data_IF_090081393185
#
_entry.id   IF_090081393185
#
_cell.length_a   1.000
_cell.length_b   1.000
_cell.length_c   1.000
_cell.angle_alpha   90.00
_cell.angle_beta   90.00
_cell.angle_gamma   90.00
#
_symmetry.space_group_name_H-M   'P 1'
#
loop_
_entity.id
_entity.type
_entity.pdbx_description
1 polymer ?
#
# COMPACT_ATOMS: atom_id res chain seq x y z
N UNK A 1 -11.18 5.98 -0.16
CA UNK A 1 -11.67 4.96 0.45
C UNK A 1 -11.20 3.64 -0.56
N UNK A 2 -11.65 2.07 -0.10
CA UNK A 2 -11.29 1.73 -1.34
C UNK A 2 -12.34 0.95 -2.38
N UNK A 3 -12.15 0.83 -3.40
CA UNK A 3 -12.93 0.65 -4.69
C UNK A 3 -12.57 -0.81 -4.51
N UNK A 4 -13.33 -1.67 -4.03
CA UNK A 4 -12.82 -3.06 -4.10
C UNK A 4 -13.18 -3.90 -5.62
N UNK A 5 -14.03 -3.08 -6.28
CA UNK A 5 -14.25 -3.95 -7.80
C UNK A 5 -13.40 -4.35 -9.03
N UNK A 6 -12.48 -3.49 -8.30
CA UNK A 6 -10.93 -3.84 -9.28
C UNK A 6 -10.20 -4.67 -8.92
N UNK A 7 -9.61 -5.09 -7.64
CA UNK A 7 -8.71 -6.09 -6.70
C UNK A 7 -7.71 -4.88 -6.55
N UNK A 8 -6.54 -4.90 -7.11
CA UNK A 8 -5.22 -4.92 -6.60
C UNK A 8 -4.96 -4.28 -5.41
N UNK A 9 -4.89 -5.76 -4.47
CA UNK A 9 -4.86 -5.74 -3.22
C UNK A 9 -3.31 -4.89 -2.65
N UNK A 10 -3.09 -4.43 -1.78
CA UNK A 10 -1.87 -4.10 -0.74
C UNK A 10 -1.32 -5.41 -0.25
N UNK A 11 -0.47 -5.66 -0.83
CA UNK A 11 0.19 -7.04 -0.03
C UNK A 11 1.40 -6.49 0.94
N UNK A 12 1.52 -6.76 1.92
CA UNK A 12 2.45 -6.53 3.23
C UNK A 12 3.58 -7.29 3.02
N UNK A 13 4.43 -6.86 2.70
CA UNK A 13 6.04 -7.61 2.45
C UNK A 13 6.69 -7.36 3.19
N UNK A 14 7.09 -6.84 4.61
CA UNK A 14 7.31 -6.53 5.60
C UNK A 14 8.65 -7.95 6.20
N UNK A 15 7.95 -8.91 5.84
CA UNK A 15 8.42 -10.60 6.51
C UNK A 15 9.88 -11.11 5.10
N UNK A 16 8.63 -10.82 3.83
CA UNK A 16 9.26 -11.40 2.70
C UNK A 16 10.59 -11.02 2.11
N UNK A 17 10.65 -9.22 2.62
CA UNK A 17 11.64 -8.41 2.25
C UNK A 17 12.67 -8.33 3.59
N UNK A 18 12.59 -8.63 4.11
CA UNK A 18 13.43 -8.13 5.44
C UNK A 18 14.81 -8.65 4.93
N UNK A 19 15.77 -9.61 4.74
CA UNK A 19 16.53 -10.18 4.70
C UNK A 19 17.16 -9.48 2.67
N UNK A 20 16.21 -8.70 1.92
CA UNK A 20 16.26 -8.37 1.15
C UNK A 20 17.50 -7.35 0.96
N UNK A 21 18.83 -7.41 0.12
CA UNK A 21 19.49 -5.94 -0.09
C UNK A 21 19.39 -4.67 -0.59
N UNK A 22 17.87 -4.32 -0.77
CA UNK A 22 17.63 -3.07 -1.44
C UNK A 22 17.31 -1.91 0.31
N UNK A 23 18.47 -1.09 -0.71
CA UNK A 23 18.00 0.12 0.51
C UNK A 23 17.12 0.82 1.13
N UNK A 24 15.99 0.95 0.23
CA UNK A 24 15.12 1.24 -0.05
C UNK A 24 14.03 0.71 1.20
N UNK A 25 14.18 -0.93 1.07
CA UNK A 25 12.86 -1.49 2.18
C UNK A 25 13.84 -1.69 3.25
N UNK A 26 15.10 -1.68 2.96
CA UNK A 26 16.00 -1.86 4.94
C UNK A 26 15.62 -0.11 5.35
N UNK A 27 15.84 0.50 5.10
CA UNK A 27 15.47 1.80 5.88
C UNK A 27 14.28 1.73 6.29
N UNK A 28 13.49 1.26 5.55
CA UNK A 28 12.16 1.10 5.77
C UNK A 28 11.52 0.38 7.11
N UNK A 29 12.04 -0.54 6.77
CA UNK A 29 12.47 -1.95 7.92
C UNK A 29 12.51 -1.46 8.99
N UNK A 30 13.87 -0.85 8.95
CA UNK A 30 14.76 -0.45 10.21
C UNK A 30 14.42 0.58 10.81
N UNK A 31 13.72 1.68 10.74
CA UNK A 31 12.53 2.59 10.57
C UNK A 31 11.39 2.14 11.61
N UNK A 32 11.09 0.62 11.74
CA UNK A 32 9.67 -0.03 11.73
C UNK A 32 8.52 0.55 10.99
N UNK A 33 9.01 0.80 9.68
CA UNK A 33 7.99 1.23 8.86
C UNK A 33 7.73 -0.16 7.98
N UNK A 34 7.13 0.00 6.54
CA UNK A 34 6.41 -0.37 5.94
C UNK A 34 6.83 -0.86 4.31
N UNK A 35 6.77 -2.32 3.99
CA UNK A 35 6.74 -1.98 2.41
C UNK A 35 5.32 -3.07 2.16
N UNK A 36 4.88 -2.53 1.26
CA UNK A 36 3.70 -2.96 0.53
C UNK A 36 3.94 -2.95 -0.82
N UNK A 37 3.02 -3.80 -1.47
CA UNK A 37 3.47 -4.23 -3.17
C UNK A 37 1.58 -4.19 -3.46
N UNK A 38 1.30 -4.38 -5.10
CA UNK A 38 0.59 -4.40 -5.55
C UNK A 38 1.05 -5.25 -6.87
N UNK A 39 0.05 -6.27 -7.36
CA UNK A 39 -0.10 -7.08 -8.62
C UNK A 39 -0.86 -6.67 -9.50
N UNK A 40 -0.12 -5.96 -10.81
CA UNK A 40 -0.92 -5.13 -11.81
C UNK A 40 -0.89 -6.34 -13.02
N UNK A 41 -2.09 -7.58 -13.00
CA UNK A 41 -1.91 -8.70 -13.66
C UNK A 41 -2.14 -8.26 -15.24
N UNK A 42 -1.26 -9.47 -15.73
CA UNK A 42 -1.36 -9.18 -17.50
C UNK A 42 -0.55 -7.93 -17.94
N UNK A 43 -0.21 -6.81 -17.35
CA UNK A 43 0.61 -5.49 -17.73
C UNK A 43 1.59 -5.37 -17.29
N UNK A 44 2.80 -6.32 -17.86
CA UNK A 44 4.21 -6.15 -17.59
C UNK A 44 4.38 -5.70 -19.15
N UNK A 45 4.13 -6.27 -20.41
CA UNK A 45 4.06 -5.71 -21.67
C UNK A 45 3.73 -4.22 -21.61
N UNK A 46 2.61 -3.83 -21.50
CA UNK A 46 1.77 -2.85 -21.60
C UNK A 46 2.80 -1.77 -20.75
N UNK A 47 3.22 -1.90 -19.78
CA UNK A 47 3.38 -0.39 -19.12
C UNK A 47 5.19 -0.41 -19.91
N UNK A 48 5.28 0.68 -20.22
CA UNK A 48 6.78 0.91 -21.19
C UNK A 48 7.63 1.67 -19.75
N UNK A 49 8.54 2.13 -19.97
CA UNK A 49 9.16 2.76 -19.18
C UNK A 49 8.45 4.36 -18.84
N UNK A 50 8.35 5.20 -19.43
CA UNK A 50 7.32 5.74 -19.76
C UNK A 50 6.33 5.95 -18.86
N UNK A 51 5.42 4.98 -18.75
CA UNK A 51 4.11 4.68 -18.08
C UNK A 51 4.66 4.40 -16.55
N UNK A 52 5.67 3.53 -16.55
CA UNK A 52 5.89 3.26 -15.07
C UNK A 52 6.84 4.67 -14.15
N UNK A 53 7.00 5.68 -15.19
CA UNK A 53 8.03 6.78 -14.26
C UNK A 53 6.68 7.72 -14.07
N UNK A 54 5.85 7.72 -14.73
CA UNK A 54 4.23 8.81 -14.45
C UNK A 54 3.60 7.50 -13.36
N UNK A 55 3.73 6.35 -13.07
CA UNK A 55 3.49 5.69 -12.10
C UNK A 55 4.05 6.48 -10.81
N UNK A 56 5.59 6.42 -10.73
CA UNK A 56 6.10 7.12 -9.83
C UNK A 56 5.99 8.83 -9.51
N UNK A 57 5.43 9.03 -10.17
CA UNK A 57 5.69 10.85 -10.12
C UNK A 57 3.70 10.31 -9.24
N UNK A 58 2.88 9.61 -9.39
CA UNK A 58 1.95 10.04 -8.80
C UNK A 58 2.54 9.35 -7.51
N UNK A 59 3.03 8.42 -7.56
CA UNK A 59 3.45 8.10 -5.66
C UNK A 59 4.64 9.16 -4.90
N UNK A 60 5.32 9.98 -5.58
CA UNK A 60 5.95 11.54 -5.21
C UNK A 60 4.61 12.40 -4.49
N UNK A 61 4.19 12.42 -5.33
CA UNK A 61 2.99 13.46 -5.17
C UNK A 61 2.18 13.25 -3.72
N UNK A 62 2.23 11.67 -3.06
CA UNK A 62 1.82 11.20 -1.61
C UNK A 62 3.18 10.80 -1.07
N UNK A 63 4.37 11.67 -0.97
CA UNK A 63 5.61 11.68 -0.38
C UNK A 63 6.13 10.52 -0.33
N UNK A 64 5.94 9.61 -1.41
CA UNK A 64 6.96 8.42 -1.75
C UNK A 64 7.74 8.68 -2.00
N UNK A 65 9.77 8.28 -1.75
CA UNK A 65 10.77 8.71 -2.61
C UNK A 65 10.81 8.28 -3.41
N UNK A 66 10.00 6.85 -4.21
CA UNK A 66 10.27 6.59 -5.47
C UNK A 66 9.23 5.22 -5.52
N UNK A 67 8.97 4.82 -6.57
CA UNK A 67 8.54 3.50 -6.91
C UNK A 67 9.42 2.17 -7.40
N UNK A 68 9.33 1.12 -6.36
CA UNK A 68 10.05 -0.36 -7.00
C UNK A 68 9.49 -0.97 -7.72
N UNK A 69 10.17 -1.85 -8.82
CA UNK A 69 9.12 -2.07 -9.90
C UNK A 69 9.68 -3.29 -10.11
N UNK A 70 9.04 -4.61 -10.83
CA UNK A 70 9.47 -5.86 -11.54
C UNK A 70 8.51 -6.39 -12.22
N UNK A 71 8.84 -6.81 -13.54
CA UNK A 71 7.92 -7.49 -14.80
C UNK A 71 8.39 -8.55 -14.56
N UNK A 72 7.55 -9.90 -14.28
CA UNK A 72 7.46 -10.81 -14.94
C UNK A 72 7.57 -11.16 -16.20
N UNK A 73 8.28 -12.27 -16.71
CA UNK A 73 8.08 -12.51 -18.30
C UNK A 73 8.75 -14.05 -18.27
N UNK A 74 8.51 -14.40 -19.43
CA UNK A 74 8.78 -15.87 -19.73
C UNK A 74 10.43 -15.81 -19.55
N UNK A 75 11.22 -15.37 -19.61
CA UNK A 75 12.51 -15.01 -19.57
C UNK A 75 13.12 -14.81 -17.97
N UNK A 76 11.93 -14.15 -17.56
CA UNK A 76 12.59 -14.51 -15.53
C UNK A 76 11.86 -13.16 -15.42
N UNK A 77 12.30 -12.16 -14.13
CA UNK A 77 12.15 -11.51 -13.37
C UNK A 77 12.94 -10.49 -14.16
N UNK A 78 12.35 -9.45 -14.35
CA UNK A 78 13.29 -8.29 -14.51
C UNK A 78 12.73 -7.14 -13.97
N UNK A 79 13.79 -6.30 -13.76
CA UNK A 79 13.86 -4.96 -13.16
C UNK A 79 14.88 -4.29 -12.63
N UNK A 80 14.64 -2.82 -12.18
CA UNK A 80 15.74 -2.25 -11.24
C UNK A 80 16.23 -2.99 -9.94
N UNK A 81 15.20 -3.70 -9.33
CA UNK A 81 15.55 -4.12 -7.98
C UNK A 81 15.58 -5.40 -7.68
N UNK A 82 15.67 -5.82 -9.10
CA UNK A 82 15.74 -7.91 -9.25
C UNK A 82 17.24 -8.58 -9.06
N UNK A 83 18.02 -7.25 -9.52
CA UNK A 83 19.38 -7.57 -8.76
C UNK A 83 19.70 -7.85 -7.39
N UNK A 84 18.94 -7.40 -6.38
CA UNK A 84 18.83 -7.62 -4.72
C UNK A 84 18.16 -8.44 -4.58
N UNK A 85 17.96 -9.88 -5.24
CA UNK A 85 17.03 -11.00 -4.81
C UNK A 85 17.83 -11.84 -5.33
N UNK A 86 17.81 -13.02 -4.28
CA UNK A 86 18.11 -14.24 -4.68
C UNK A 86 17.40 -14.73 -5.05
N UNK A 87 17.33 -16.33 -5.72
CA UNK A 87 16.69 -16.76 -6.28
C UNK A 87 15.11 -17.31 -5.62
N UNK A 88 15.77 -17.79 -3.88
CA UNK A 88 14.57 -18.58 -3.30
C UNK A 88 13.80 -16.98 -2.64
N UNK A 89 14.54 -15.83 -2.40
CA UNK A 89 14.13 -14.22 -1.72
C UNK A 89 12.93 -14.18 -3.49
N UNK A 90 13.46 -14.25 -4.62
CA UNK A 90 12.62 -14.27 -5.95
C UNK A 90 11.19 -14.57 -5.63
N UNK A 91 11.23 -16.26 -5.49
CA UNK A 91 10.11 -16.87 -5.69
C UNK A 91 9.34 -16.84 -4.15
N UNK A 92 9.57 -16.44 -3.04
CA UNK A 92 9.18 -16.57 -2.25
C UNK A 92 7.95 -14.78 -2.34
N UNK A 93 8.95 -13.96 -2.61
CA UNK A 93 7.91 -12.22 -3.21
C UNK A 93 6.59 -12.75 -4.31
N UNK A 94 6.91 -13.80 -5.69
CA UNK A 94 6.20 -14.42 -6.38
C UNK A 94 5.15 -14.77 -5.70
N UNK A 95 5.50 -15.48 -4.83
CA UNK A 95 4.11 -16.29 -4.93
C UNK A 95 3.42 -15.39 -3.34
N UNK A 96 4.24 -14.52 -2.55
CA UNK A 96 3.03 -13.96 -2.41
C UNK A 96 2.58 -12.87 -2.90
N UNK A 97 2.68 -12.34 -3.77
CA UNK A 97 2.62 -11.71 -4.94
C UNK A 97 1.06 -12.16 -5.58
N UNK A 98 1.30 -13.55 -5.59
CA UNK A 98 0.28 -14.52 -6.33
C UNK A 98 0.38 -14.00 -8.24
N UNK A 99 2.05 -13.86 -8.18
CA UNK A 99 2.41 -13.30 -9.28
C UNK A 99 2.51 -14.48 -10.80
N UNK A 100 2.38 -14.02 -11.93
CA UNK A 100 2.33 -15.17 -12.97
C UNK A 100 3.19 -14.07 -14.05
N UNK A 101 3.41 -15.07 -15.22
CA UNK A 101 4.15 -14.82 -16.16
C UNK A 101 2.96 -13.14 -16.75
N UNK A 102 3.97 -12.34 -17.41
CA UNK A 102 3.29 -10.77 -17.66
C UNK A 102 2.73 -10.22 -16.48
N UNK A 103 2.85 -10.40 -15.26
CA UNK A 103 2.65 -9.29 -14.83
C UNK A 103 3.88 -8.43 -14.33
N UNK A 104 3.29 -6.93 -13.56
CA UNK A 104 3.92 -5.93 -13.74
C UNK A 104 3.57 -6.20 -12.02
N UNK A 105 4.99 -5.76 -10.89
CA UNK A 105 4.48 -5.87 -9.45
C UNK A 105 5.13 -4.56 -9.11
N UNK A 106 4.42 -3.62 -8.60
CA UNK A 106 4.97 -2.44 -7.88
C UNK A 106 4.97 -1.80 -6.23
N UNK A 107 6.01 -1.31 -5.80
CA UNK A 107 6.56 -1.52 -4.41
C UNK A 107 6.55 -0.08 -4.07
N UNK A 108 6.21 0.20 -2.73
CA UNK A 108 6.51 1.24 -2.16
C UNK A 108 6.93 0.90 -0.81
N UNK A 109 8.02 1.39 0.06
CA UNK A 109 8.54 1.51 0.82
C UNK A 109 8.93 2.74 1.64
N UNK A 110 8.38 2.69 2.97
CA UNK A 110 8.37 3.97 3.57
C UNK A 110 8.31 3.85 5.52
N UNK A 111 9.58 4.64 6.04
CA UNK A 111 8.85 4.59 7.30
C UNK A 111 7.29 4.97 7.91
N UNK A 112 6.55 5.87 7.32
CA UNK A 112 5.35 5.98 7.45
C UNK A 112 4.43 5.20 7.05
N UNK A 113 3.37 4.28 7.59
CA UNK A 113 2.04 4.17 6.81
C UNK A 113 1.50 4.66 6.23
N UNK A 114 1.36 5.48 6.46
CA UNK A 114 0.53 6.40 5.41
C UNK A 114 1.19 6.85 4.10
N UNK A 115 2.05 6.95 4.14
CA UNK A 115 2.33 7.38 3.17
C UNK A 115 2.78 6.04 1.78
N UNK A 116 3.44 5.13 2.45
CA UNK A 116 3.16 3.81 1.86
C UNK A 116 1.75 3.61 1.20
N UNK A 117 0.98 3.38 1.96
CA UNK A 117 -0.84 3.31 2.01
C UNK A 117 -1.16 4.37 1.19
N UNK A 118 -0.94 4.95 1.54
CA UNK A 118 -1.88 6.70 0.29
C UNK A 118 -1.07 6.29 -0.94
N UNK A 119 0.33 6.34 -1.47
CA UNK A 119 0.68 6.06 -3.11
C UNK A 119 0.42 5.22 -3.66
N UNK A 120 0.35 3.89 -2.32
CA UNK A 120 -0.41 2.54 -3.30
C UNK A 120 -1.88 2.52 -3.77
N UNK A 121 -2.43 3.20 -3.13
CA UNK A 121 -3.84 3.78 -2.95
C UNK A 121 -4.17 4.78 -4.29
N UNK A 122 -3.48 5.53 -4.45
CA UNK A 122 -3.78 6.47 -5.98
C UNK A 122 -3.37 5.82 -7.29
N UNK A 123 -1.99 5.18 -6.97
CA UNK A 123 -1.41 3.90 -8.61
C UNK A 123 -2.76 3.16 -8.04
N UNK A 124 -3.26 2.83 -7.49
CA UNK A 124 -4.03 1.51 -7.24
C UNK A 124 -5.39 2.43 -8.24
N UNK A 125 -5.90 3.38 -7.75
CA UNK A 125 -7.04 4.17 -8.39
C UNK A 125 -6.56 4.76 -9.52
N UNK A 126 -5.48 5.15 -9.98
CA UNK A 126 -5.32 5.44 -11.24
C UNK A 126 -5.45 4.40 -12.42
N UNK A 127 -4.62 3.24 -11.65
CA UNK A 127 -5.02 1.63 -12.49
C UNK A 127 -6.02 1.39 -12.68
N UNK A 128 -6.98 1.28 -11.70
CA UNK A 128 -8.32 0.77 -11.90
C UNK A 128 -9.31 1.87 -13.30
N UNK A 129 -8.82 3.13 -13.08
CA UNK A 129 -9.63 3.88 -14.09
C UNK A 129 -9.21 3.42 -15.74
N UNK A 130 -7.48 3.90 -15.36
CA UNK A 130 -6.67 3.65 -16.69
C UNK A 130 -7.04 2.63 -17.64
N UNK A 131 -7.12 1.02 -16.75
CA UNK A 131 -6.64 -0.38 -17.20
C UNK A 131 -8.59 -0.79 -17.62
N UNK A 132 -9.26 0.14 -16.68
CA UNK A 132 -10.67 -0.37 -16.68
C UNK A 132 -11.19 -1.51 -15.98
N UNK A 133 -10.67 -1.95 -14.85
CA UNK A 133 -10.65 -3.03 -13.99
C UNK A 133 -12.02 -3.21 -13.39
N UNK A 134 -12.83 -2.24 -13.68
CA UNK A 134 -14.39 -2.44 -13.37
C UNK A 134 -15.56 -2.17 -14.61
N UNK A 135 -16.73 -2.81 -14.04
CA UNK A 135 -17.69 -3.01 -14.66
C UNK A 135 -18.57 -1.64 -13.76
N UNK A 136 -18.84 -0.61 -14.44
CA UNK A 136 -19.58 0.42 -14.15
C UNK A 136 -21.05 0.45 -13.37
N UNK A 137 -21.64 -0.59 -14.19
CA UNK A 137 -22.71 -1.13 -13.86
C UNK A 137 -23.28 -1.95 -12.12
N UNK A 138 -21.69 -2.54 -12.20
CA UNK A 138 -21.89 -3.25 -10.83
C UNK A 138 -21.75 -2.17 -9.68
N UNK A 139 -22.42 -2.82 -8.38
CA UNK A 139 -22.26 -2.14 -7.11
C UNK A 139 -21.47 -3.16 -5.87
N UNK A 140 -20.76 -2.32 -5.26
CA UNK A 140 -19.79 -3.40 -4.55
C UNK A 140 -20.02 -2.72 -3.21
N UNK A 141 -20.43 -2.89 -2.14
CA UNK A 141 -20.15 -2.27 -0.21
C UNK A 141 -19.71 -3.08 0.22
N UNK A 142 -19.13 -1.96 1.28
CA UNK A 142 -17.87 -2.51 2.29
C UNK A 142 -18.55 -1.80 3.74
N UNK A 143 -17.98 -2.06 4.81
CA UNK A 143 -17.85 -1.50 6.10
C UNK A 143 -16.30 -1.13 6.27
N UNK A 144 -16.26 -0.33 6.12
CA UNK A 144 -14.88 0.57 6.84
C UNK A 144 -14.72 0.72 8.60
N UNK A 145 -13.85 0.00 9.21
CA UNK A 145 -13.91 -0.36 10.48
C UNK A 145 -12.86 0.17 11.39
N UNK A 146 -12.59 0.39 13.07
CA UNK A 146 -11.48 0.71 12.97
C UNK A 146 -10.92 1.88 12.27
N UNK A 147 -11.34 3.22 12.85
CA UNK A 147 -10.70 4.04 12.22
C UNK A 147 -9.86 4.40 13.42
N UNK A 148 -8.66 5.31 12.91
CA UNK A 148 -8.09 5.86 14.29
C UNK A 148 -8.57 6.91 14.85
N UNK A 149 -8.67 7.02 16.03
CA UNK A 149 -8.90 8.08 17.20
C UNK A 149 -8.31 9.37 16.98
N UNK A 150 -7.16 9.00 17.00
CA UNK A 150 -6.14 10.69 17.05
C UNK A 150 -5.32 10.28 15.57
N UNK A 151 -4.93 11.73 15.32
CA UNK A 151 -3.52 11.72 14.51
C UNK A 151 -2.84 12.31 15.15
N UNK A 152 -1.46 12.06 14.96
CA UNK A 152 -0.41 12.88 15.88
C UNK A 152 0.15 14.14 14.47
N UNK A 153 0.43 15.30 14.76
CA UNK A 153 0.73 16.30 14.29
C UNK A 153 2.40 16.47 14.94
N UNK A 154 3.09 16.44 13.70
CA UNK A 154 4.67 16.53 13.85
C UNK A 154 5.10 17.76 14.40
N UNK A 155 4.56 18.53 13.71
CA UNK A 155 5.38 19.88 13.93
C UNK A 155 4.86 20.61 15.77
N UNK A 156 3.55 20.41 15.76
CA UNK A 156 3.26 20.63 17.31
C UNK A 156 3.21 19.75 18.69
N UNK A 157 3.69 18.61 18.15
CA UNK A 157 4.10 17.11 18.37
C UNK A 157 2.83 17.34 19.74
N UNK A 158 1.26 17.07 19.01
CA UNK A 158 0.31 16.53 19.98
C UNK A 158 -0.88 15.78 19.32
N UNK A 159 -1.09 14.87 19.57
CA UNK A 159 -2.41 14.42 19.18
C UNK A 159 -3.80 15.06 18.92
N UNK A 160 -4.46 14.84 17.79
CA UNK A 160 -5.71 15.74 17.66
C UNK A 160 -6.40 14.43 17.35
N UNK A 161 -7.55 14.95 17.84
CA UNK A 161 -9.30 13.94 17.34
C UNK A 161 -9.17 14.17 15.89
N UNK A 162 -9.30 12.51 15.59
CA UNK A 162 -9.79 12.47 13.94
C UNK A 162 -10.95 12.87 13.68
N UNK A 163 -12.49 12.57 14.66
CA UNK A 163 -13.32 12.68 14.35
C UNK A 163 -14.30 13.78 15.24
N UNK A 164 -15.45 13.48 15.29
CA UNK A 164 -16.25 14.90 15.86
C UNK A 164 -16.14 14.34 17.40
N UNK A 165 -16.35 15.29 18.60
CA UNK A 165 -16.13 15.08 19.64
C UNK A 165 -17.16 14.45 20.06
N UNK A 166 -17.97 13.76 20.01
CA UNK A 166 -19.27 13.12 19.98
C UNK A 166 -18.70 11.44 19.82
N UNK A 167 -17.43 11.29 19.70
CA UNK A 167 -17.00 10.06 18.70
C UNK A 167 -16.14 9.07 19.98
N UNK A 168 -16.53 8.22 20.35
CA UNK A 168 -16.23 7.63 21.47
C UNK A 168 -14.45 6.47 21.08
N UNK A 169 -13.70 6.25 21.67
CA UNK A 169 -13.02 5.90 21.96
C UNK A 169 -13.98 3.88 21.59
N UNK A 170 -13.11 3.09 21.18
CA UNK A 170 -13.27 1.30 21.29
C UNK A 170 -13.65 1.12 22.74
N UNK A 171 -14.41 0.23 23.38
CA UNK A 171 -14.04 -0.03 24.27
C UNK A 171 -13.26 -0.80 25.24
N UNK A 172 -12.12 -1.53 24.39
CA UNK A 172 -11.24 -2.26 24.72
C UNK A 172 -9.76 -1.33 24.39
N UNK A 173 -10.16 0.00 24.06
CA UNK A 173 -8.95 1.23 23.81
C UNK A 173 -9.37 2.15 24.62
N UNK A 174 -9.89 2.18 25.79
CA UNK A 174 -10.25 3.22 26.54
C UNK A 174 -9.30 3.41 27.48
N UNK A 175 -8.67 2.68 27.63
CA UNK A 175 -7.14 2.52 28.58
C UNK A 175 -6.01 3.36 27.47
N UNK A 176 -6.18 3.06 26.41
CA UNK A 176 -5.27 3.79 25.32
C UNK A 176 -5.20 5.01 24.87
N UNK A 177 -6.15 5.72 25.48
CA UNK A 177 -6.57 7.34 24.92
C UNK A 177 -5.16 8.27 25.92
N UNK A 178 -4.63 7.84 26.85
CA UNK A 178 -3.81 8.28 27.71
C UNK A 178 -2.53 7.63 27.82
N UNK A 179 -2.57 6.23 27.71
CA UNK A 179 -1.05 5.49 27.30
C UNK A 179 -0.77 5.34 26.03
N UNK A 180 -1.48 5.50 24.79
CA UNK A 180 -1.06 4.88 23.55
C UNK A 180 -1.96 5.33 22.72
N UNK A 181 -2.49 6.84 22.75
CA UNK A 181 -3.25 7.31 21.88
C UNK A 181 -2.64 7.37 20.01
N UNK A 182 -1.93 6.34 19.81
CA UNK A 182 -1.01 6.35 18.73
C UNK A 182 -2.34 4.99 17.98
N UNK A 183 -2.41 4.15 18.99
CA UNK A 183 -3.07 2.80 18.79
C UNK A 183 -4.27 2.58 19.13
N UNK A 184 -5.21 3.67 19.56
CA UNK A 184 -6.30 3.79 20.09
C UNK A 184 -7.28 4.19 19.03
N UNK A 185 -8.43 2.98 18.75
CA UNK A 185 -9.28 3.17 17.57
C UNK A 185 -10.65 3.70 18.17
N UNK A 186 -11.14 4.20 17.65
CA UNK A 186 -12.72 4.97 17.31
C UNK A 186 -13.62 4.01 16.94
N UNK A 187 -14.96 4.62 17.87
CA UNK A 187 -15.85 3.12 17.80
C UNK A 187 -16.85 3.67 16.48
N UNK A 188 -16.62 3.88 15.77
CA UNK A 188 -16.93 4.27 14.01
C UNK A 188 -16.88 3.28 13.22
N UNK A 189 -17.96 3.52 12.09
CA UNK A 189 -17.86 2.41 10.85
C UNK A 189 -18.60 3.53 10.00
N UNK A 190 -18.03 3.40 8.74
CA UNK A 190 -18.98 4.12 7.53
C UNK A 190 -19.35 3.01 6.19
N UNK A 191 -20.30 2.96 5.77
CA UNK A 191 -20.31 2.13 4.66
C UNK A 191 -20.50 2.85 3.55
N UNK A 192 -19.54 2.34 2.82
CA UNK A 192 -19.06 2.61 1.24
C UNK A 192 -19.80 2.12 0.58
N UNK A 193 -20.01 2.94 -0.71
CA UNK A 193 -20.19 2.35 -2.03
C UNK A 193 -19.54 2.20 -2.90
N UNK A 194 -18.65 1.15 -3.76
CA UNK A 194 -17.78 1.86 -5.19
C UNK A 194 -16.84 2.57 -4.54
N UNK A 195 -16.31 2.62 -3.55
CA UNK A 195 -15.32 3.86 -2.50
C UNK A 195 -15.39 4.60 -2.85
#
# INVERSE_FOLDING_TARGET
>A
KPDTRFGLELVNLNHIVADVDFAVFKNALEAHGHVKGINVVAQAQEFSRKKIDNLTEIAKTYKAKGLAWLKVSEAGVQGPIAKFFTEEQMNTLLTAMNAKENDLLLFVGDPKYEVVCDSLAAIRNYLGKELKLYDPSTFDFLWVVDFPMFEYDDETQRYYAMHHPFTRPKESDLDKIDTDPANCLADAYDIVLNG
#
